data_IF_699039942599
#
_entry.id   IF_699039942599
#
_cell.length_a   1.000
_cell.length_b   1.000
_cell.length_c   1.000
_cell.angle_alpha   90.00
_cell.angle_beta   90.00
_cell.angle_gamma   90.00
#
_symmetry.space_group_name_H-M   'P 1'
#
loop_
_entity.id
_entity.type
_entity.pdbx_description
1 polymer ?
#
# COMPACT_ATOMS: atom_id res chain seq x y z
N UNK A 1 26.26 8.09 -24.69
CA UNK A 1 25.92 7.32 -24.75
C UNK A 1 24.15 7.27 -23.88
N UNK A 2 23.45 7.17 -24.51
CA UNK A 2 21.92 7.63 -23.64
C UNK A 2 20.59 8.12 -24.43
N UNK A 3 20.27 7.18 -24.96
CA UNK A 3 18.95 6.66 -25.29
C UNK A 3 17.75 8.14 -26.08
N UNK A 4 18.02 8.59 -27.47
CA UNK A 4 16.80 9.00 -28.04
C UNK A 4 15.49 8.17 -28.51
N UNK A 5 14.82 7.88 -27.14
CA UNK A 5 13.50 6.78 -27.88
C UNK A 5 13.02 7.48 -29.26
N UNK A 6 13.10 7.36 -30.20
CA UNK A 6 12.65 8.30 -30.92
C UNK A 6 11.16 8.00 -31.28
N UNK A 7 9.98 8.26 -30.48
CA UNK A 7 8.67 8.10 -30.31
C UNK A 7 7.85 8.67 -31.98
N UNK A 8 8.59 9.20 -33.17
CA UNK A 8 8.16 9.20 -34.34
C UNK A 8 8.11 8.29 -35.35
N UNK A 9 9.39 7.18 -34.89
CA UNK A 9 10.02 6.26 -35.55
C UNK A 9 9.06 4.83 -35.15
N UNK A 10 8.64 4.47 -34.04
CA UNK A 10 7.83 4.23 -32.70
C UNK A 10 6.33 4.10 -33.85
N UNK A 11 5.58 5.61 -34.12
CA UNK A 11 4.43 5.41 -34.33
C UNK A 11 4.43 5.13 -35.43
N UNK A 12 5.51 5.13 -36.20
CA UNK A 12 5.33 4.95 -38.26
C UNK A 12 5.81 3.47 -38.34
N UNK A 13 6.42 3.02 -37.25
CA UNK A 13 6.70 0.93 -37.20
C UNK A 13 5.06 0.77 -36.85
N UNK A 14 4.51 0.94 -35.53
CA UNK A 14 3.00 0.78 -35.31
C UNK A 14 2.22 1.10 -36.58
N UNK A 15 2.26 1.91 -37.04
CA UNK A 15 1.47 2.48 -38.54
C UNK A 15 1.72 1.05 -39.77
N UNK A 16 3.03 1.13 -39.68
CA UNK A 16 3.35 0.04 -40.85
C UNK A 16 2.64 -1.68 -40.31
N UNK A 17 3.14 -2.03 -39.11
CA UNK A 17 2.57 -3.42 -38.32
C UNK A 17 0.82 -3.11 -38.25
N UNK A 18 0.04 -2.09 -37.94
CA UNK A 18 -0.97 -2.30 -38.20
C UNK A 18 -1.92 -2.10 -39.45
N UNK A 19 -1.39 -1.35 -40.43
CA UNK A 19 -1.54 -1.29 -42.06
C UNK A 19 -1.49 -3.13 -42.65
N UNK A 20 -2.30 -4.22 -42.76
CA UNK A 20 -1.95 -5.14 -42.84
C UNK A 20 -1.79 -5.18 -44.70
N UNK A 21 -0.54 -6.41 -44.84
CA UNK A 21 -0.77 -6.47 -46.27
C UNK A 21 -1.93 -7.47 -46.54
N UNK A 22 -2.37 -7.09 -47.45
CA UNK A 22 -3.49 -7.90 -48.41
C UNK A 22 -2.74 -8.52 -49.48
N UNK A 23 -2.25 -9.97 -48.76
CA UNK A 23 -1.57 -11.04 -49.14
C UNK A 23 -1.62 -12.30 -49.32
N UNK A 24 -3.03 -12.63 -50.19
CA UNK A 24 -2.93 -13.96 -50.34
C UNK A 24 -4.95 -13.75 -51.07
N UNK A 25 -4.98 -13.16 -51.83
CA UNK A 25 -6.25 -13.27 -52.82
C UNK A 25 -4.76 -13.88 -54.14
N UNK A 26 -5.42 -15.32 -54.30
CA UNK A 26 -5.35 -15.93 -55.61
C UNK A 26 -5.00 -17.35 -55.31
N UNK A 27 -5.11 -18.21 -54.61
CA UNK A 27 -4.72 -19.68 -54.37
C UNK A 27 -5.85 -20.48 -53.84
N UNK A 28 -6.71 -21.43 -54.55
CA UNK A 28 -7.88 -21.82 -54.05
C UNK A 28 -7.65 -22.96 -53.35
N UNK A 29 -7.78 -22.65 -51.61
CA UNK A 29 -7.61 -23.45 -50.48
C UNK A 29 -9.01 -24.38 -50.58
N UNK A 30 -9.08 -25.56 -50.05
CA UNK A 30 -10.22 -26.33 -50.01
C UNK A 30 -10.96 -25.17 -49.03
N UNK A 31 -12.45 -25.14 -49.32
CA UNK A 31 -13.41 -23.81 -48.00
C UNK A 31 -13.09 -24.16 -47.09
N UNK A 32 -13.05 -25.59 -46.30
CA UNK A 32 -12.86 -26.22 -44.87
C UNK A 32 -11.82 -25.49 -44.79
N UNK A 33 -10.29 -25.60 -44.68
CA UNK A 33 -9.45 -24.99 -44.74
C UNK A 33 -9.36 -22.94 -44.46
N UNK A 34 -10.35 -22.77 -45.42
CA UNK A 34 -10.63 -21.21 -45.74
C UNK A 34 -10.64 -20.94 -44.56
N UNK A 35 -12.15 -21.80 -44.22
CA UNK A 35 -12.99 -21.01 -42.79
C UNK A 35 -12.16 -21.00 -41.42
N UNK A 36 -11.39 -21.99 -41.84
CA UNK A 36 -10.15 -22.41 -40.37
C UNK A 36 -9.04 -21.16 -39.98
N UNK A 37 -9.01 -20.42 -41.32
CA UNK A 37 -7.87 -19.37 -41.05
C UNK A 37 -8.61 -17.84 -41.46
N UNK A 38 -9.65 -17.52 -42.51
CA UNK A 38 -10.51 -16.75 -42.56
C UNK A 38 -10.83 -15.58 -41.55
N UNK A 39 -10.86 -16.13 -40.12
CA UNK A 39 -11.80 -15.38 -39.26
C UNK A 39 -10.89 -14.67 -38.37
N UNK A 40 -9.99 -13.93 -38.37
CA UNK A 40 -9.46 -13.09 -37.98
C UNK A 40 -7.68 -12.39 -37.91
N UNK A 41 -7.11 -12.31 -38.75
CA UNK A 41 -6.03 -11.61 -39.02
C UNK A 41 -5.77 -10.39 -38.35
N UNK A 42 -6.99 -9.43 -38.69
CA UNK A 42 -6.81 -8.14 -37.88
C UNK A 42 -7.69 -8.04 -36.42
N UNK A 43 -8.24 -8.52 -36.40
CA UNK A 43 -8.95 -8.73 -34.86
C UNK A 43 -8.37 -9.29 -33.64
N UNK A 44 -7.66 -10.27 -34.38
CA UNK A 44 -6.91 -11.44 -33.18
C UNK A 44 -5.40 -9.85 -32.68
N UNK A 45 -5.33 -9.89 -33.80
CA UNK A 45 -4.27 -8.54 -34.26
C UNK A 45 -4.50 -7.43 -32.52
N UNK A 46 -5.57 -7.12 -33.42
CA UNK A 46 -6.00 -5.94 -32.07
C UNK A 46 -6.25 -5.80 -30.68
N UNK A 47 -6.75 -7.55 -30.60
CA UNK A 47 -7.15 -7.94 -29.18
C UNK A 47 -5.75 -8.53 -28.57
N UNK A 48 -4.66 -8.90 -29.34
CA UNK A 48 -3.44 -8.81 -28.63
C UNK A 48 -2.85 -7.58 -28.24
N UNK A 49 -2.66 -6.21 -28.71
CA UNK A 49 -1.95 -5.47 -28.57
C UNK A 49 -3.35 -4.24 -27.54
N UNK A 50 -4.41 -4.79 -27.72
CA UNK A 50 -5.53 -4.28 -26.84
C UNK A 50 -4.77 -4.68 -25.15
N UNK A 51 -4.50 -6.28 -24.88
CA UNK A 51 -4.17 -6.67 -23.86
C UNK A 51 -3.19 -5.89 -23.00
N UNK A 52 -1.92 -5.67 -24.02
CA UNK A 52 -1.02 -5.48 -23.91
C UNK A 52 -0.94 -3.92 -23.47
N UNK A 53 -1.97 -3.63 -23.93
CA UNK A 53 -1.79 -1.96 -23.85
C UNK A 53 -2.84 -2.19 -22.50
N UNK A 54 -3.35 -2.50 -21.87
CA UNK A 54 -4.10 -2.72 -20.46
C UNK A 54 -3.19 -3.26 -19.43
N UNK A 55 -2.38 -3.92 -19.31
CA UNK A 55 -1.32 -4.17 -18.54
C UNK A 55 -0.57 -3.24 -18.48
N UNK A 56 -0.27 -2.80 -19.58
CA UNK A 56 1.02 -1.27 -19.69
C UNK A 56 0.27 -0.49 -18.78
N UNK A 57 -0.99 -0.07 -18.81
CA UNK A 57 -1.96 0.66 -18.03
C UNK A 57 -2.22 0.62 -16.20
N UNK A 58 -2.65 -0.88 -16.54
CA UNK A 58 -2.27 -1.14 -14.85
C UNK A 58 -0.84 -1.03 -14.06
N UNK A 59 0.22 -1.24 -14.98
CA UNK A 59 1.72 -0.84 -14.10
C UNK A 59 1.97 0.34 -14.30
N UNK A 60 1.26 1.21 -14.98
CA UNK A 60 2.21 2.15 -14.66
C UNK A 60 0.57 3.24 -13.34
N UNK A 61 -0.39 2.89 -13.51
CA UNK A 61 -1.54 3.20 -12.41
C UNK A 61 -1.33 2.51 -11.05
N UNK A 62 -0.56 1.54 -10.87
CA UNK A 62 -0.25 1.06 -9.55
C UNK A 62 1.26 1.88 -9.53
N UNK A 63 1.91 2.12 -10.15
CA UNK A 63 3.19 3.11 -9.64
C UNK A 63 3.03 4.40 -9.30
N UNK A 64 1.50 4.71 -9.15
CA UNK A 64 0.84 6.20 -8.85
C UNK A 64 0.00 5.65 -7.66
N UNK A 65 -0.30 4.54 -7.12
CA UNK A 65 -1.10 3.97 -6.54
C UNK A 65 -0.34 4.28 -4.70
N UNK A 66 -0.88 4.98 -4.18
CA UNK A 66 -0.07 4.97 -2.49
C UNK A 66 -0.69 3.90 -1.71
N UNK A 67 0.39 3.48 -1.05
CA UNK A 67 -0.06 2.07 -0.40
C UNK A 67 -0.15 3.01 1.04
N UNK A 68 -1.32 2.85 1.57
CA UNK A 68 -1.44 3.81 3.07
C UNK A 68 -0.97 2.52 4.16
N UNK A 69 0.26 2.47 4.36
CA UNK A 69 0.78 1.10 5.77
C UNK A 69 0.33 2.08 7.08
N UNK A 70 -0.82 1.65 7.31
CA UNK A 70 -1.01 1.91 8.93
C UNK A 70 -0.72 1.12 10.02
N UNK A 71 0.52 1.96 10.46
CA UNK A 71 1.60 0.45 11.36
C UNK A 71 0.53 1.12 12.91
N UNK A 72 -0.06 -0.07 13.27
CA UNK A 72 -0.67 0.35 14.90
C UNK A 72 0.26 0.06 15.96
N UNK A 73 0.70 1.24 16.47
CA UNK A 73 1.62 1.15 17.42
C UNK A 73 0.85 0.92 18.82
N UNK A 74 1.02 -0.09 19.50
CA UNK A 74 0.17 0.12 20.98
C UNK A 74 1.14 0.80 21.78
N UNK A 75 0.87 2.17 22.06
CA UNK A 75 0.64 3.43 23.30
C UNK A 75 0.69 2.96 24.30
N UNK A 76 1.74 2.42 25.41
CA UNK A 76 1.37 1.50 26.56
C UNK A 76 1.62 3.14 27.76
N UNK A 77 0.76 3.61 28.18
CA UNK A 77 1.30 5.29 29.17
C UNK A 77 1.82 4.69 30.63
N UNK A 78 3.05 4.64 30.33
CA UNK A 78 3.68 3.82 31.42
C UNK A 78 3.46 5.77 32.60
N UNK A 79 3.13 5.63 33.83
CA UNK A 79 3.39 7.01 34.92
C UNK A 79 4.86 6.62 34.77
N UNK A 80 5.50 7.60 34.92
CA UNK A 80 7.21 8.03 35.18
C UNK A 80 7.41 7.98 36.94
N UNK A 81 6.41 8.14 37.27
CA UNK A 81 6.53 8.27 38.93
C UNK A 81 6.66 7.13 39.42
N UNK A 82 8.11 6.54 40.04
CA UNK A 82 7.86 5.36 40.40
C UNK A 82 6.77 5.31 42.00
N UNK A 83 6.38 4.46 41.96
CA UNK A 83 5.39 4.14 43.58
C UNK A 83 6.27 4.16 44.69
N UNK A 84 6.22 4.98 45.37
CA UNK A 84 6.78 5.24 46.86
C UNK A 84 5.98 4.65 47.42
N UNK A 85 6.05 3.64 48.18
CA UNK A 85 5.66 3.16 49.61
C UNK A 85 6.12 4.11 50.68
N UNK A 86 5.55 4.78 51.12
CA UNK A 86 5.50 5.37 52.65
C UNK A 86 5.83 4.91 53.62
N UNK A 87 6.98 4.14 54.13
CA UNK A 87 6.39 3.32 55.44
C UNK A 87 7.01 3.76 56.89
N UNK A 88 6.30 4.26 57.73
CA UNK A 88 7.28 4.14 58.75
C UNK A 88 7.81 3.19 59.63
N UNK A 89 9.01 3.86 59.88
CA UNK A 89 9.90 2.66 60.12
C UNK A 89 10.31 2.12 61.63
N UNK A 90 9.43 3.26 62.58
CA UNK A 90 9.70 3.72 63.85
C UNK A 90 8.43 2.81 64.87
N UNK A 91 7.25 2.49 64.10
CA UNK A 91 6.26 1.92 64.55
C UNK A 91 5.52 3.07 65.53
N UNK A 92 4.50 2.98 65.38
CA UNK A 92 3.27 3.63 66.21
C UNK A 92 1.95 3.75 66.28
N UNK A 93 1.15 4.39 67.24
CA UNK A 93 -0.45 4.21 67.32
C UNK A 93 -0.74 5.56 66.15
N UNK A 94 -1.65 5.41 64.51
CA UNK A 94 -2.01 6.18 64.21
C UNK A 94 -3.04 7.05 65.09
N UNK A 95 -2.48 8.16 65.43
CA UNK A 95 -3.27 9.54 65.63
C UNK A 95 -4.35 9.98 64.87
N UNK A 96 -3.98 10.68 63.53
CA UNK A 96 -4.88 11.30 62.83
C UNK A 96 -4.43 11.00 61.37
N UNK A 97 -5.14 10.70 60.38
CA UNK A 97 -4.69 10.57 58.83
C UNK A 97 -5.28 11.84 58.24
N UNK A 98 -4.27 12.74 57.65
CA UNK A 98 -4.91 13.80 56.78
C UNK A 98 -4.61 13.49 55.24
N UNK A 99 -4.59 12.50 55.03
CA UNK A 99 -4.62 12.03 53.68
C UNK A 99 -6.05 10.93 53.39
N UNK A 100 -6.50 11.12 52.00
CA UNK A 100 -7.46 10.37 51.24
C UNK A 100 -6.99 9.50 50.06
N UNK A 101 -7.87 8.12 49.96
CA UNK A 101 -7.87 7.61 48.47
C UNK A 101 -7.44 8.70 47.41
N UNK A 102 -7.16 8.98 46.23
CA UNK A 102 -7.02 9.34 45.29
C UNK A 102 -6.51 10.83 45.23
N UNK A 103 -6.88 11.65 46.17
CA UNK A 103 -6.18 12.71 46.89
C UNK A 103 -4.69 13.61 46.38
N UNK A 104 -4.85 13.97 45.43
CA UNK A 104 -3.54 14.77 45.10
C UNK A 104 -2.43 15.56 46.34
N UNK A 105 -1.24 15.09 46.86
CA UNK A 105 -0.64 15.60 47.88
C UNK A 105 0.71 15.94 47.58
N UNK A 106 1.37 17.40 48.26
CA UNK A 106 2.60 18.00 47.50
C UNK A 106 3.89 17.49 48.55
N UNK A 107 5.16 17.33 48.37
CA UNK A 107 6.04 17.34 48.63
C UNK A 107 6.02 17.96 49.78
N UNK A 108 6.12 17.55 51.24
CA UNK A 108 6.53 18.10 52.93
C UNK A 108 4.99 18.26 53.16
N UNK A 109 3.71 17.74 52.20
CA UNK A 109 2.22 17.93 52.94
C UNK A 109 3.01 16.49 54.31
N UNK A 110 2.05 16.78 55.16
CA UNK A 110 1.66 15.51 56.46
C UNK A 110 0.67 15.02 56.07
N UNK A 111 0.97 13.43 55.80
CA UNK A 111 0.11 12.32 55.31
C UNK A 111 -0.62 11.71 55.93
N UNK A 112 0.13 11.86 57.64
CA UNK A 112 -0.53 10.89 58.57
C UNK A 112 0.54 11.25 59.84
N UNK A 113 0.02 10.77 61.37
CA UNK A 113 0.22 11.56 62.81
C UNK A 113 0.36 9.94 63.57
N UNK A 114 1.83 9.88 63.93
CA UNK A 114 1.59 9.05 65.12
C UNK A 114 1.97 9.48 66.48
N UNK A 115 1.63 8.66 67.16
CA UNK A 115 1.55 8.71 68.74
C UNK A 115 2.25 7.60 69.43
#
# INVERSE_FOLDING_TARGET
MLHKLDIGQFKDNLRRYFKGSDSLHGQPLPEVNKALIEDAPRVVRLTIWGVIAFFLFLIVWASFAPIDEVTRGEGKAIPSSKVQKVQNLEGGIVAEIFAKEGQVVEVGQPLLRLD
#
